data_IF_313067276074
#
_entry.id   IF_313067276074
#
_cell.length_a   1.000
_cell.length_b   1.000
_cell.length_c   1.000
_cell.angle_alpha   90.00
_cell.angle_beta   90.00
_cell.angle_gamma   90.00
#
_symmetry.space_group_name_H-M   'P 1'
#
loop_
_entity.id
_entity.type
_entity.pdbx_description
1 polymer ?
#
# COMPACT_ATOMS: atom_id res chain seq x y z
N UNK A 1 -26.32 -76.86 -44.87
CA UNK A 1 -25.54 -75.93 -43.41
C UNK A 1 -24.46 -75.07 -43.74
N UNK A 2 -24.96 -73.90 -43.75
CA UNK A 2 -23.12 -73.48 -44.37
C UNK A 2 -23.63 -71.78 -44.46
N UNK A 3 -24.63 -70.88 -43.41
CA UNK A 3 -24.97 -69.63 -43.96
C UNK A 3 -25.80 -68.88 -43.01
N UNK A 4 -25.53 -69.37 -41.85
CA UNK A 4 -26.23 -69.02 -40.51
C UNK A 4 -25.13 -68.53 -39.00
N UNK A 5 -24.17 -68.75 -39.40
CA UNK A 5 -23.19 -68.71 -37.77
C UNK A 5 -22.25 -67.13 -38.35
N UNK A 6 -22.14 -66.43 -39.31
CA UNK A 6 -21.72 -65.50 -39.99
C UNK A 6 -22.10 -64.02 -39.78
N UNK A 7 -23.32 -63.87 -38.80
CA UNK A 7 -24.23 -62.59 -38.62
C UNK A 7 -24.11 -62.09 -37.19
N UNK A 8 -23.67 -62.89 -36.09
CA UNK A 8 -23.73 -62.57 -34.61
C UNK A 8 -22.75 -61.83 -34.69
N UNK A 9 -21.67 -62.00 -34.54
CA UNK A 9 -20.36 -61.88 -34.58
C UNK A 9 -20.09 -60.44 -35.05
N UNK A 10 -20.90 -59.44 -35.82
CA UNK A 10 -20.99 -58.01 -36.34
C UNK A 10 -21.79 -57.07 -36.00
N UNK A 11 -22.74 -57.79 -35.16
CA UNK A 11 -24.19 -56.69 -34.71
C UNK A 11 -23.68 -56.63 -32.89
N UNK A 12 -22.43 -57.45 -32.87
CA UNK A 12 -22.37 -56.81 -31.19
C UNK A 12 -21.32 -56.05 -30.96
N UNK A 13 -20.39 -56.14 -32.00
CA UNK A 13 -19.47 -54.79 -32.00
C UNK A 13 -19.85 -53.73 -32.40
N UNK A 14 -21.05 -53.35 -33.34
CA UNK A 14 -21.56 -52.16 -33.38
C UNK A 14 -22.20 -51.64 -32.34
N UNK A 15 -22.97 -52.43 -31.72
CA UNK A 15 -23.67 -52.32 -30.45
C UNK A 15 -22.33 -52.02 -29.27
N UNK A 16 -21.55 -52.16 -28.88
CA UNK A 16 -20.38 -51.81 -27.67
C UNK A 16 -19.90 -50.73 -28.43
N UNK A 17 -19.18 -50.62 -29.73
CA UNK A 17 -19.10 -49.23 -30.48
C UNK A 17 -20.37 -47.82 -30.36
N UNK A 18 -21.28 -48.10 -30.31
CA UNK A 18 -22.41 -46.87 -30.37
C UNK A 18 -23.18 -46.33 -28.95
N UNK A 19 -22.29 -47.73 -27.66
CA UNK A 19 -22.58 -47.29 -26.29
C UNK A 19 -21.56 -46.53 -25.89
N UNK A 20 -20.15 -46.56 -26.31
CA UNK A 20 -18.87 -45.61 -26.14
C UNK A 20 -18.88 -44.18 -26.47
N UNK A 21 -19.76 -43.95 -27.47
CA UNK A 21 -19.98 -42.49 -27.94
C UNK A 21 -21.03 -41.57 -27.30
N UNK A 22 -21.48 -42.20 -26.28
CA UNK A 22 -22.73 -41.30 -25.43
C UNK A 22 -22.47 -40.68 -23.99
N UNK A 23 -20.84 -40.82 -24.00
CA UNK A 23 -20.30 -40.48 -22.71
C UNK A 23 -18.88 -39.78 -22.86
N UNK A 24 -18.86 -39.42 -24.07
CA UNK A 24 -17.78 -38.00 -23.65
C UNK A 24 -18.79 -36.94 -23.04
N UNK A 25 -17.78 -36.49 -21.62
CA UNK A 25 -18.79 -35.56 -21.23
C UNK A 25 -19.40 -34.53 -22.38
N UNK A 26 -20.21 -33.80 -22.05
CA UNK A 26 -20.22 -32.87 -23.09
C UNK A 26 -19.60 -31.92 -22.88
N UNK A 27 -18.65 -30.89 -23.40
CA UNK A 27 -17.66 -29.86 -23.20
C UNK A 27 -18.60 -28.80 -22.97
N UNK A 28 -19.42 -28.73 -21.40
CA UNK A 28 -20.21 -27.82 -21.32
C UNK A 28 -18.83 -26.70 -21.11
N UNK A 29 -19.24 -25.95 -22.63
CA UNK A 29 -18.78 -24.73 -22.43
C UNK A 29 -18.93 -23.77 -21.23
N UNK A 30 -18.53 -23.28 -20.24
CA UNK A 30 -18.68 -22.96 -19.21
C UNK A 30 -18.86 -21.37 -20.08
N UNK A 31 -20.32 -21.23 -20.41
CA UNK A 31 -20.75 -19.61 -20.60
C UNK A 31 -20.42 -18.88 -19.96
N UNK A 32 -20.29 -18.88 -18.30
CA UNK A 32 -19.92 -17.88 -17.49
C UNK A 32 -18.69 -17.15 -17.61
N UNK A 33 -17.08 -18.59 -18.22
CA UNK A 33 -16.25 -17.83 -18.23
C UNK A 33 -15.80 -17.30 -19.35
N UNK A 34 -15.96 -17.85 -20.67
CA UNK A 34 -16.73 -17.09 -22.03
C UNK A 34 -17.08 -15.78 -21.74
N UNK A 35 -17.35 -15.16 -21.35
CA UNK A 35 -18.18 -14.04 -20.93
C UNK A 35 -17.37 -13.26 -20.34
N UNK A 36 -16.22 -13.11 -20.00
CA UNK A 36 -15.33 -12.23 -19.08
C UNK A 36 -14.37 -11.72 -20.46
N UNK A 37 -15.10 -10.93 -20.72
CA UNK A 37 -13.76 -10.75 -21.61
C UNK A 37 -13.00 -9.77 -21.42
N UNK A 38 -12.90 -9.14 -20.06
CA UNK A 38 -11.88 -7.97 -19.65
C UNK A 38 -10.88 -8.94 -18.74
N UNK A 39 -11.39 -10.20 -18.79
CA UNK A 39 -9.63 -11.32 -18.53
C UNK A 39 -9.07 -11.45 -19.48
N UNK A 40 -9.55 -11.57 -20.92
CA UNK A 40 -9.30 -11.99 -22.59
C UNK A 40 -8.35 -10.60 -22.61
N UNK A 41 -8.60 -9.70 -22.43
CA UNK A 41 -8.34 -8.28 -22.90
C UNK A 41 -6.87 -7.82 -22.22
N UNK A 42 -7.05 -8.69 -21.22
CA UNK A 42 -6.08 -7.99 -20.02
C UNK A 42 -5.12 -9.60 -20.00
N UNK A 43 -5.45 -10.86 -20.99
CA UNK A 43 -4.37 -11.95 -21.21
C UNK A 43 -4.35 -12.71 -19.85
N UNK A 44 -5.00 -12.80 -19.38
CA UNK A 44 -5.28 -13.57 -17.76
C UNK A 44 -4.63 -14.54 -17.67
N UNK A 45 -4.40 -15.45 -18.56
CA UNK A 45 -3.60 -16.73 -18.71
C UNK A 45 -1.99 -15.87 -18.61
N UNK A 46 -1.47 -15.36 -19.35
CA UNK A 46 -0.21 -14.65 -18.79
C UNK A 46 0.17 -14.63 -17.92
N UNK A 47 -1.14 -13.22 -17.68
CA UNK A 47 -0.89 -13.41 -15.91
C UNK A 47 -0.73 -13.87 -14.92
N UNK A 48 -1.07 -14.60 -14.84
CA UNK A 48 -1.42 -15.76 -13.70
C UNK A 48 0.06 -16.77 -13.85
N UNK A 49 0.55 -16.88 -15.17
CA UNK A 49 2.57 -17.21 -14.79
C UNK A 49 3.01 -15.96 -14.55
N UNK A 50 3.16 -14.86 -14.00
CA UNK A 50 3.67 -14.29 -13.31
C UNK A 50 3.27 -13.57 -11.77
N UNK A 51 2.15 -13.89 -12.08
CA UNK A 51 1.48 -13.93 -10.71
C UNK A 51 0.25 -13.94 -10.36
N UNK A 52 -0.54 -14.43 -8.92
CA UNK A 52 -1.81 -15.01 -9.18
C UNK A 52 -2.46 -14.23 -7.90
N UNK A 53 -1.15 -13.32 -7.15
CA UNK A 53 -1.89 -12.12 -5.80
C UNK A 53 -1.52 -13.31 -4.44
N UNK A 54 -0.65 -14.31 -4.40
CA UNK A 54 -1.01 -14.90 -3.37
C UNK A 54 0.11 -14.34 -2.23
N UNK A 55 -0.15 -14.15 -1.35
CA UNK A 55 0.11 -13.35 0.03
C UNK A 55 -0.79 -12.28 -0.04
N UNK A 56 -1.39 -11.81 -0.47
CA UNK A 56 -1.77 -10.11 -0.64
C UNK A 56 -3.06 -10.42 -0.17
N UNK A 57 -3.70 -9.77 0.82
CA UNK A 57 -5.02 -9.53 1.38
C UNK A 57 -5.60 -7.87 0.69
N UNK A 58 -6.81 -7.67 0.24
CA UNK A 58 -7.29 -7.07 -0.28
C UNK A 58 -8.75 -6.67 0.16
N UNK A 59 -8.54 -5.46 0.94
CA UNK A 59 -9.93 -5.23 1.84
C UNK A 59 -11.06 -4.67 0.54
N UNK A 60 -12.46 -5.42 1.19
CA UNK A 60 -13.54 -4.51 0.20
C UNK A 60 -14.55 -4.07 1.11
N UNK A 61 -14.33 -2.74 1.06
CA UNK A 61 -15.86 -1.65 1.85
C UNK A 61 -16.49 -1.88 0.92
N UNK A 62 -17.76 -2.28 1.13
CA UNK A 62 -19.18 -2.84 0.80
C UNK A 62 -19.80 -3.39 0.95
N UNK A 63 -21.02 -3.88 0.57
CA UNK A 63 -22.51 -4.28 1.26
C UNK A 63 -22.28 -5.66 2.11
N UNK A 64 -21.06 -5.97 2.14
CA UNK A 64 -20.55 -7.66 2.21
C UNK A 64 -20.39 -8.55 1.28
N UNK A 65 -19.69 -9.87 1.90
CA UNK A 65 -19.69 -10.64 0.70
C UNK A 65 -19.98 -12.07 0.78
N UNK A 66 -20.26 -12.77 0.01
CA UNK A 66 -21.17 -14.24 0.22
C UNK A 66 -19.32 -15.17 -0.13
N UNK A 67 -19.10 -14.88 1.07
CA UNK A 67 -17.59 -15.85 1.45
C UNK A 67 -18.11 -17.20 1.25
N UNK A 68 -19.18 -17.86 0.87
CA UNK A 68 -20.13 -19.59 0.79
C UNK A 68 -20.40 -19.90 -0.70
N UNK A 69 -20.22 -18.54 -1.22
CA UNK A 69 -20.28 -19.05 -3.30
C UNK A 69 -18.92 -19.60 -3.58
N UNK A 70 -19.40 -20.82 -4.32
CA UNK A 70 -18.21 -21.74 -5.27
C UNK A 70 -17.11 -20.88 -5.60
N UNK A 71 -16.78 -20.27 -6.29
CA UNK A 71 -15.55 -19.50 -6.82
C UNK A 71 -15.25 -18.47 -6.00
N UNK A 72 -15.57 -18.27 -4.64
CA UNK A 72 -14.88 -17.60 -3.82
C UNK A 72 -14.49 -18.34 -2.19
N UNK A 73 -15.24 -19.53 -1.86
CA UNK A 73 -15.12 -20.11 -0.72
C UNK A 73 -13.42 -20.29 -0.80
N UNK A 74 -13.40 -20.05 0.99
CA UNK A 74 -11.06 -20.50 0.70
C UNK A 74 -10.77 -18.97 0.52
N UNK A 75 -10.79 -18.07 -0.28
CA UNK A 75 -10.34 -16.62 -0.21
C UNK A 75 -11.29 -15.33 0.14
N UNK A 76 -12.47 -15.68 0.67
CA UNK A 76 -13.14 -14.79 1.79
C UNK A 76 -12.69 -15.14 3.14
N UNK A 77 -12.04 -14.13 3.87
CA UNK A 77 -11.40 -14.33 5.23
C UNK A 77 -12.46 -13.74 6.38
N UNK A 78 -12.56 -14.02 7.37
CA UNK A 78 -13.36 -13.47 8.22
C UNK A 78 -13.37 -11.87 8.73
N UNK A 79 -14.50 -11.48 7.89
CA UNK A 79 -14.94 -10.16 7.95
C UNK A 79 -15.59 -9.34 8.57
N UNK A 80 -15.92 -8.09 9.16
CA UNK A 80 -16.34 -7.15 9.97
C UNK A 80 -17.87 -6.47 9.32
N UNK A 81 -18.63 -7.15 10.22
CA UNK A 81 -20.18 -5.98 9.71
C UNK A 81 -20.04 -4.90 10.47
N UNK A 82 -20.13 -3.16 10.06
CA UNK A 82 -20.25 -2.18 10.59
C UNK A 82 -21.91 -1.46 10.67
N UNK A 83 -22.68 -2.37 9.81
CA UNK A 83 -23.54 -1.67 10.04
C UNK A 83 -24.83 -2.58 11.02
N UNK A 84 -24.92 -3.36 11.41
CA UNK A 84 -25.85 -4.19 12.58
C UNK A 84 -24.86 -5.21 13.49
N UNK A 85 -23.75 -4.80 13.25
CA UNK A 85 -22.62 -5.99 14.32
C UNK A 85 -22.84 -7.53 13.28
N UNK A 86 -21.85 -8.12 13.87
CA UNK A 86 -21.12 -9.20 13.02
C UNK A 86 -20.28 -9.79 12.26
N UNK A 87 -20.72 -10.65 10.96
CA UNK A 87 -19.77 -11.04 9.93
C UNK A 87 -20.05 -10.74 8.52
N UNK A 88 -19.07 -9.93 7.84
CA UNK A 88 -19.43 -9.35 6.17
C UNK A 88 -19.04 -10.25 5.31
N UNK A 89 -18.83 -11.55 6.00
CA UNK A 89 -18.58 -12.72 5.05
C UNK A 89 -19.43 -13.76 4.88
N UNK A 90 -20.65 -13.54 5.17
CA UNK A 90 -22.26 -13.93 5.39
C UNK A 90 -23.23 -13.69 4.65
N UNK A 91 -23.48 -12.56 3.70
CA UNK A 91 -23.63 -12.02 3.00
C UNK A 91 -24.16 -12.15 1.70
N UNK A 92 -25.69 -12.61 2.11
CA UNK A 92 -26.90 -13.44 0.90
C UNK A 92 -27.63 -12.51 0.40
N UNK A 93 -28.03 -11.26 0.69
CA UNK A 93 -29.28 -10.44 0.17
C UNK A 93 -28.84 -9.76 -0.92
N UNK A 94 -27.54 -9.46 -0.96
CA UNK A 94 -26.90 -8.36 -1.81
C UNK A 94 -25.80 -9.04 -3.27
N UNK A 95 -25.60 -8.38 -4.04
CA UNK A 95 -24.92 -8.68 -4.98
C UNK A 95 -23.25 -8.18 -5.14
N UNK A 96 -23.56 -7.17 -4.98
CA UNK A 96 -22.34 -5.85 -4.82
C UNK A 96 -21.03 -6.31 -4.38
N UNK A 97 -20.57 -6.29 -3.16
CA UNK A 97 -19.76 -6.55 -2.47
C UNK A 97 -19.17 -8.21 -2.99
N UNK A 98 -19.98 -9.31 -3.57
CA UNK A 98 -19.54 -10.51 -3.76
C UNK A 98 -19.18 -10.20 -4.93
N UNK A 99 -19.56 -9.52 -5.98
CA UNK A 99 -19.68 -9.21 -7.45
C UNK A 99 -17.97 -8.25 -7.64
N UNK A 100 -17.81 -7.56 -6.54
CA UNK A 100 -16.65 -6.49 -6.02
C UNK A 100 -15.44 -7.67 -5.78
N UNK A 101 -15.61 -8.66 -5.22
CA UNK A 101 -14.80 -9.65 -4.51
C UNK A 101 -14.76 -10.80 -5.59
N UNK A 102 -15.36 -10.87 -6.31
CA UNK A 102 -15.15 -12.05 -7.29
C UNK A 102 -14.31 -11.69 -8.29
N UNK A 103 -14.78 -10.30 -9.07
CA UNK A 103 -13.42 -9.48 -9.91
C UNK A 103 -12.21 -9.13 -9.21
N UNK A 104 -12.13 -9.69 -8.10
CA UNK A 104 -10.66 -9.17 -7.46
C UNK A 104 -9.83 -11.08 -7.10
N UNK A 105 -10.83 -12.01 -6.44
CA UNK A 105 -9.95 -13.15 -6.04
C UNK A 105 -10.91 -14.01 -6.24
N UNK A 106 -11.90 -14.17 -7.12
CA UNK A 106 -12.69 -15.80 -7.81
C UNK A 106 -11.78 -16.18 -7.92
N UNK A 107 -11.99 -17.63 -7.72
CA UNK A 107 -10.55 -18.92 -8.13
C UNK A 107 -11.73 -19.86 -9.21
N UNK A 108 -12.96 -19.68 -9.55
CA UNK A 108 -13.58 -20.71 -10.30
C UNK A 108 -14.08 -21.81 -9.43
N UNK A 109 -14.91 -22.87 -10.11
CA UNK A 109 -15.36 -24.01 -8.86
C UNK A 109 -15.14 -25.03 -9.88
N UNK A 110 -15.64 -26.41 -9.55
CA UNK A 110 -15.68 -27.61 -10.38
C UNK A 110 -14.37 -28.47 -10.68
N UNK A 111 -13.86 -29.07 -11.40
CA UNK A 111 -13.03 -29.86 -12.09
C UNK A 111 -12.09 -28.96 -12.53
N UNK A 112 -10.80 -29.04 -11.64
CA UNK A 112 -9.65 -27.62 -11.92
C UNK A 112 -9.91 -26.45 -12.08
N UNK A 113 -11.23 -26.36 -11.22
CA UNK A 113 -11.64 -24.79 -11.32
C UNK A 113 -11.80 -24.05 -12.54
N UNK A 114 -12.80 -25.14 -13.55
CA UNK A 114 -12.54 -24.61 -14.82
C UNK A 114 -14.29 -24.47 -14.70
N UNK A 115 -14.92 -24.35 -13.83
CA UNK A 115 -16.19 -23.97 -13.79
C UNK A 115 -16.87 -22.04 -12.99
N UNK A 116 -17.46 -21.57 -13.32
CA UNK A 116 -17.86 -20.27 -12.68
C UNK A 116 -17.06 -19.06 -13.05
N UNK A 117 -16.99 -17.79 -12.47
CA UNK A 117 -16.15 -16.54 -12.53
C UNK A 117 -14.81 -16.97 -12.12
N UNK A 118 -13.65 -16.46 -12.67
CA UNK A 118 -12.54 -16.01 -12.36
C UNK A 118 -11.96 -14.83 -11.81
N UNK A 119 -11.36 -14.51 -10.62
CA UNK A 119 -10.86 -12.89 -10.83
C UNK A 119 -9.40 -12.53 -11.14
N UNK A 120 -9.02 -11.69 -11.14
CA UNK A 120 -7.58 -10.82 -12.11
C UNK A 120 -6.63 -11.57 -10.52
N UNK A 121 -6.93 -11.74 -9.72
CA UNK A 121 -5.93 -12.21 -8.73
C UNK A 121 -6.39 -13.51 -7.57
N UNK A 122 -6.71 -14.27 -7.94
CA UNK A 122 -7.33 -15.98 -7.75
C UNK A 122 -6.72 -16.17 -6.68
N UNK A 123 -5.48 -15.67 -6.46
CA UNK A 123 -4.99 -16.44 -4.69
C UNK A 123 -4.72 -15.22 -4.29
N UNK A 124 -5.62 -14.11 -4.33
CA UNK A 124 -5.41 -12.95 -2.75
C UNK A 124 -6.97 -13.28 -2.05
N UNK A 125 -6.13 -13.21 -0.87
CA UNK A 125 -7.46 -12.83 0.12
C UNK A 125 -8.18 -12.19 0.25
N UNK A 126 -9.66 -12.06 0.09
CA UNK A 126 -10.54 -10.40 0.74
C UNK A 126 -10.90 -10.43 2.03
N UNK A 127 -10.52 -9.37 2.12
CA UNK A 127 -10.98 -8.95 4.07
C UNK A 127 -12.12 -8.01 3.86
N UNK A 128 -13.48 -9.02 4.22
CA UNK A 128 -15.14 -8.03 3.69
C UNK A 128 -15.34 -6.75 4.86
N UNK A 129 -15.20 -6.07 4.61
CA UNK A 129 -15.90 -4.73 5.41
C UNK A 129 -17.30 -4.17 5.03
N UNK A 130 -18.34 -4.99 5.73
CA UNK A 130 -19.71 -4.31 5.55
C UNK A 130 -20.25 -2.73 5.98
N UNK A 131 -20.20 -1.93 5.40
CA UNK A 131 -20.98 -0.89 5.12
C UNK A 131 -22.29 -0.49 5.34
N UNK A 132 -23.00 -0.77 4.39
CA UNK A 132 -24.07 -0.28 3.96
C UNK A 132 -25.13 -1.92 3.79
N UNK A 133 -26.90 -1.78 4.22
CA UNK A 133 -27.25 -2.90 3.96
C UNK A 133 -27.96 -2.75 2.60
N UNK A 134 -29.04 -3.74 2.48
CA UNK A 134 -29.53 -4.48 1.12
C UNK A 134 -29.99 -3.02 0.39
N UNK A 135 -30.06 -2.04 0.88
CA UNK A 135 -31.33 -1.29 0.11
C UNK A 135 -29.96 0.22 -0.12
N UNK A 136 -28.97 -0.16 0.20
CA UNK A 136 -27.92 0.90 0.15
C UNK A 136 -28.03 2.24 1.06
N UNK A 137 -28.74 2.02 1.93
CA UNK A 137 -29.14 3.13 3.23
C UNK A 137 -27.59 2.55 4.10
N UNK A 138 -27.66 3.64 4.90
CA UNK A 138 -26.61 3.70 6.17
C UNK A 138 -27.37 3.94 7.04
N UNK A 139 -27.36 2.93 8.35
CA UNK A 139 -27.92 3.04 9.71
C UNK A 139 -27.22 3.97 10.61
N UNK A 140 -28.42 3.94 11.16
CA UNK A 140 -28.14 5.49 12.51
C UNK A 140 -26.55 5.46 12.70
N UNK A 141 -26.24 3.78 13.40
CA UNK A 141 -24.91 3.31 14.23
C UNK A 141 -24.46 2.80 13.39
N UNK A 142 -24.55 2.92 11.90
CA UNK A 142 -22.88 2.24 10.81
C UNK A 142 -21.75 3.37 10.93
N UNK A 143 -20.88 2.42 10.98
CA UNK A 143 -19.22 2.60 11.33
C UNK A 143 -18.73 3.30 9.97
N UNK A 144 -18.04 4.48 10.82
CA UNK A 144 -17.75 5.27 8.95
C UNK A 144 -16.67 4.65 8.46
N UNK A 145 -16.59 5.20 6.83
CA UNK A 145 -15.65 4.65 6.49
C UNK A 145 -13.89 4.66 6.89
N UNK A 146 -14.02 5.57 7.55
CA UNK A 146 -12.98 6.38 8.05
C UNK A 146 -12.64 4.71 9.22
N UNK A 147 -13.45 4.54 10.03
CA UNK A 147 -13.15 3.22 11.28
C UNK A 147 -12.51 1.86 10.44
N UNK A 148 -13.55 1.52 8.91
CA UNK A 148 -13.58 0.74 8.34
C UNK A 148 -11.69 0.48 7.69
N UNK A 149 -11.23 1.69 7.14
CA UNK A 149 -9.97 1.84 6.54
C UNK A 149 -9.05 1.42 7.58
N UNK A 150 -9.10 2.34 8.89
CA UNK A 150 -8.67 1.70 10.03
C UNK A 150 -8.49 0.02 10.23
N UNK A 151 -9.48 -0.65 10.37
CA UNK A 151 -9.54 -1.62 10.29
C UNK A 151 -8.77 -2.27 9.49
N UNK A 152 -9.34 -1.85 8.15
CA UNK A 152 -8.20 -2.63 6.88
C UNK A 152 -7.15 -2.41 7.27
N UNK A 153 -6.41 -1.28 7.26
CA UNK A 153 -4.81 -1.09 7.59
C UNK A 153 -4.55 -2.63 9.02
N UNK A 154 -5.01 -2.19 10.03
CA UNK A 154 -4.97 -2.96 11.48
C UNK A 154 -4.81 -4.05 11.18
N UNK A 155 -5.61 -4.71 10.10
CA UNK A 155 -6.13 -6.54 9.76
C UNK A 155 -5.25 -6.52 8.92
N UNK A 156 -4.10 -6.15 7.90
CA UNK A 156 -3.10 -6.17 7.49
C UNK A 156 -3.41 -6.27 5.89
N UNK A 157 -4.64 -5.50 5.09
CA UNK A 157 -4.78 -5.28 3.95
C UNK A 157 -3.63 -4.37 3.56
N UNK A 158 -3.16 -4.83 2.06
CA UNK A 158 -2.59 -4.29 0.99
C UNK A 158 -2.58 -3.68 0.42
N UNK A 159 -4.10 -3.58 0.13
CA UNK A 159 -5.16 -2.75 -0.49
C UNK A 159 -6.20 -2.52 -0.13
N UNK A 160 -6.90 -1.37 -0.51
CA UNK A 160 -8.30 -0.99 0.10
C UNK A 160 -9.31 -1.01 -1.30
N UNK A 161 -10.03 -1.75 -1.16
CA UNK A 161 -10.95 -1.47 -2.55
C UNK A 161 -12.53 -0.62 -2.13
N UNK A 162 -12.37 0.61 -2.55
CA UNK A 162 -13.90 1.69 -2.11
C UNK A 162 -14.61 2.01 -3.35
N UNK A 163 -15.50 0.71 -3.43
CA UNK A 163 -16.39 0.52 -4.91
C UNK A 163 -17.86 1.59 -4.48
N UNK A 164 -17.03 2.82 -4.06
CA UNK A 164 -18.66 3.68 -3.80
C UNK A 164 -17.95 5.18 -3.89
N UNK A 165 -18.52 6.22 -4.24
CA UNK A 165 -18.25 7.91 -4.45
C UNK A 165 -19.59 8.38 -3.70
N UNK A 166 -19.20 9.14 -2.71
CA UNK A 166 -20.03 10.59 -2.21
C UNK A 166 -19.46 12.03 -2.29
N UNK A 167 -20.47 12.61 -2.08
CA UNK A 167 -20.27 14.20 -2.53
C UNK A 167 -19.50 14.93 -1.59
N UNK A 168 -19.27 14.13 -0.41
CA UNK A 168 -17.82 14.67 0.55
C UNK A 168 -17.24 14.02 1.28
N UNK A 169 -15.83 14.11 1.59
CA UNK A 169 -14.99 13.10 2.88
C UNK A 169 -16.42 13.67 3.93
N UNK A 170 -16.69 12.54 5.06
CA UNK A 170 -16.84 12.75 6.18
C UNK A 170 -15.46 12.73 7.39
N UNK A 171 -16.05 12.81 8.80
CA UNK A 171 -14.88 13.18 9.72
C UNK A 171 -14.41 12.31 9.66
N UNK A 172 -13.23 12.59 9.90
CA UNK A 172 -12.14 11.08 10.03
C UNK A 172 -11.34 10.58 8.84
N UNK A 173 -12.28 10.90 7.52
CA UNK A 173 -12.10 9.81 6.69
C UNK A 173 -10.51 10.74 5.97
N UNK A 174 -10.32 11.60 5.79
CA UNK A 174 -9.05 12.53 5.75
C UNK A 174 -8.04 12.03 6.15
N UNK A 175 -7.80 11.42 7.71
CA UNK A 175 -7.11 11.13 8.72
C UNK A 175 -6.71 9.65 8.48
N UNK A 176 -7.91 8.91 8.12
CA UNK A 176 -8.09 7.48 7.77
C UNK A 176 -7.15 6.99 6.62
N UNK A 177 -7.40 7.96 5.11
CA UNK A 177 -7.05 7.58 4.67
C UNK A 177 -5.38 7.85 4.52
N UNK A 178 -5.07 9.48 5.23
CA UNK A 178 -3.35 9.39 5.43
C UNK A 178 -2.68 8.31 6.49
N UNK A 179 -3.31 7.75 7.45
CA UNK A 179 -2.96 6.59 8.19
C UNK A 179 -2.99 5.55 7.39
N UNK A 180 -3.17 5.21 6.20
CA UNK A 180 -3.57 3.75 5.14
C UNK A 180 -2.49 4.13 4.62
N UNK A 181 -1.95 5.53 3.78
CA UNK A 181 -1.12 6.00 2.89
C UNK A 181 0.60 5.97 4.39
N UNK A 182 0.74 5.77 5.19
CA UNK A 182 1.83 5.82 5.68
C UNK A 182 1.92 4.63 6.35
N UNK A 183 0.81 3.81 6.37
CA UNK A 183 1.31 1.99 6.82
C UNK A 183 1.94 1.44 5.26
N UNK A 184 1.77 2.21 3.87
CA UNK A 184 2.10 1.78 2.70
C UNK A 184 0.66 0.63 2.21
N UNK A 185 -0.37 0.88 2.66
CA UNK A 185 -2.22 0.78 1.86
C UNK A 185 -1.99 1.70 0.58
N UNK A 186 -2.24 0.55 -0.55
CA UNK A 186 -2.75 1.47 -1.66
C UNK A 186 -4.69 1.43 -1.39
N UNK A 187 -5.08 3.08 -1.61
CA UNK A 187 -6.49 2.85 -1.63
C UNK A 187 -6.91 3.47 -3.01
N UNK A 188 -8.07 2.12 -3.26
CA UNK A 188 -8.29 2.39 -4.59
C UNK A 188 -10.36 2.63 -4.74
N UNK A 189 -10.40 3.98 -5.49
CA UNK A 189 -12.10 4.12 -5.60
C UNK A 189 -12.73 4.14 -7.08
N UNK A 190 -13.86 4.29 -7.36
CA UNK A 190 -14.57 4.25 -8.42
C UNK A 190 -14.79 5.93 -8.47
N UNK A 191 -14.95 6.63 -9.27
CA UNK A 191 -15.04 7.82 -9.80
C UNK A 191 -16.50 8.61 -9.68
N UNK A 192 -17.55 7.57 -9.69
CA UNK A 192 -18.87 7.53 -9.50
C UNK A 192 -19.59 7.32 -10.99
N UNK A 193 -20.99 7.01 -10.89
CA UNK A 193 -21.88 6.46 -12.15
C UNK A 193 -22.54 7.76 -12.67
N UNK A 194 -22.43 8.47 -12.91
CA UNK A 194 -23.24 9.63 -13.05
C UNK A 194 -22.60 10.54 -14.07
N UNK A 195 -21.86 10.34 -14.99
CA UNK A 195 -21.38 11.33 -16.40
C UNK A 195 -21.34 12.14 -15.79
N UNK A 196 -20.70 12.51 -14.80
CA UNK A 196 -20.49 14.15 -14.00
C UNK A 196 -18.92 14.49 -14.04
N UNK A 197 -18.55 15.59 -14.38
CA UNK A 197 -17.56 16.71 -13.72
C UNK A 197 -17.29 16.34 -12.05
N UNK A 198 -18.77 16.42 -11.15
CA UNK A 198 -18.56 16.97 -10.02
C UNK A 198 -17.77 15.50 -9.44
N UNK A 199 -16.45 16.06 -8.56
CA UNK A 199 -15.67 15.47 -7.53
C UNK A 199 -16.10 14.17 -6.59
N UNK A 200 -16.10 13.03 -7.17
CA UNK A 200 -16.64 11.91 -6.02
C UNK A 200 -15.93 11.50 -5.08
N UNK A 201 -16.41 11.65 -4.13
CA UNK A 201 -15.08 11.47 -3.06
C UNK A 201 -15.67 9.84 -2.38
N UNK A 202 -14.38 8.77 -2.12
CA UNK A 202 -12.79 9.02 -1.59
C UNK A 202 -12.12 9.41 -2.80
N UNK A 203 -12.38 8.88 -4.18
CA UNK A 203 -11.38 8.69 -5.00
C UNK A 203 -11.29 9.94 -5.53
N UNK A 204 -11.46 11.21 -5.35
CA UNK A 204 -10.78 12.61 -5.27
C UNK A 204 -10.11 12.97 -4.59
N UNK A 205 -9.87 12.68 -3.58
CA UNK A 205 -9.22 12.46 -2.26
C UNK A 205 -7.16 12.11 -2.79
N UNK A 206 -6.68 13.02 -1.70
CA UNK A 206 -5.14 12.69 -2.14
C UNK A 206 -4.94 11.23 -1.67
N UNK A 207 -4.29 10.81 -1.83
CA UNK A 207 -3.41 9.58 -1.18
C UNK A 207 -4.87 8.39 -2.25
N UNK A 208 -5.63 8.52 -3.10
CA UNK A 208 -6.44 7.53 -3.35
C UNK A 208 -6.38 7.27 -5.22
N UNK A 209 -6.01 6.14 -5.37
CA UNK A 209 -6.48 5.83 -6.86
C UNK A 209 -7.26 5.68 -7.30
N UNK A 210 -8.03 7.48 -8.26
CA UNK A 210 -9.53 7.59 -8.71
C UNK A 210 -9.30 6.48 -9.58
N UNK A 211 -10.11 5.13 -9.84
CA UNK A 211 -10.49 4.70 -11.14
C UNK A 211 -11.77 4.85 -11.76
N UNK A 212 -11.47 5.35 -13.66
CA UNK A 212 -12.55 4.96 -14.20
C UNK A 212 -12.91 4.16 -15.00
N UNK A 213 -14.29 4.17 -15.92
CA UNK A 213 -15.06 2.99 -16.31
C UNK A 213 -14.65 3.11 -17.89
N UNK A 214 -14.43 1.79 -18.77
CA UNK A 214 -14.32 1.65 -20.11
C UNK A 214 -14.97 0.41 -20.66
N UNK A 215 -15.78 0.31 -21.65
CA UNK A 215 -16.10 -0.67 -22.30
C UNK A 215 -15.28 -1.57 -23.15
N UNK A 216 -15.44 -2.28 -23.58
CA UNK A 216 -15.12 -3.27 -24.78
C UNK A 216 -13.82 -3.15 -25.66
N UNK A 217 -14.35 -1.91 -26.31
CA UNK A 217 -13.89 -1.35 -27.09
C UNK A 217 -12.43 -0.05 -26.91
N UNK A 218 -12.74 0.03 -25.22
CA UNK A 218 -11.37 0.86 -24.77
C UNK A 218 -11.76 2.32 -24.71
N UNK A 219 -13.40 2.80 -24.98
CA UNK A 219 -14.06 3.90 -24.71
C UNK A 219 -14.38 3.98 -23.33
N UNK A 220 -14.80 5.19 -23.03
CA UNK A 220 -15.21 5.83 -21.91
C UNK A 220 -16.65 5.13 -21.63
N UNK A 221 -16.95 4.62 -20.60
CA UNK A 221 -18.79 4.38 -19.92
C UNK A 221 -18.92 5.88 -20.17
N UNK A 222 -20.23 6.40 -20.58
CA UNK A 222 -21.03 7.39 -20.46
C UNK A 222 -21.50 8.08 -18.49
N UNK A 223 -21.66 6.79 -18.19
CA UNK A 223 -21.54 7.07 -17.27
C UNK A 223 -20.68 7.06 -15.96
N UNK A 224 -19.72 7.11 -16.19
CA UNK A 224 -18.33 7.26 -15.65
C UNK A 224 -17.82 8.64 -15.27
N UNK A 225 -17.84 9.18 -14.10
CA UNK A 225 -17.41 10.58 -13.75
C UNK A 225 -15.87 10.83 -13.87
N UNK A 226 -15.64 11.86 -14.46
CA UNK A 226 -14.29 12.65 -15.13
C UNK A 226 -13.82 13.89 -13.84
N UNK A 227 -12.65 14.40 -14.84
CA UNK A 227 -11.88 15.29 -13.90
C UNK A 227 -10.53 15.14 -13.65
N UNK A 228 -10.57 16.11 -12.96
CA UNK A 228 -8.75 16.28 -12.96
C UNK A 228 -8.20 14.88 -11.91
N UNK A 229 -9.32 14.48 -10.85
CA UNK A 229 -8.87 13.35 -10.05
C UNK A 229 -8.47 12.17 -10.76
N UNK A 230 -9.22 11.43 -11.65
CA UNK A 230 -9.26 10.22 -12.29
C UNK A 230 -7.25 10.06 -12.56
N UNK A 231 -7.46 9.09 -12.07
CA UNK A 231 -5.61 8.50 -12.28
C UNK A 231 -5.85 7.31 -13.47
N UNK A 232 -6.55 6.32 -13.07
CA UNK A 232 -6.94 5.39 -14.01
C UNK A 232 -7.81 4.70 -14.74
N UNK A 233 -7.88 4.10 -15.84
CA UNK A 233 -9.22 3.11 -16.39
C UNK A 233 -9.29 1.74 -16.37
N UNK A 234 -10.40 1.28 -15.79
CA UNK A 234 -10.15 -0.59 -16.40
C UNK A 234 -11.49 -0.49 -17.15
N UNK A 235 -11.83 -1.85 -17.61
CA UNK A 235 -12.61 -2.29 -17.75
C UNK A 235 -14.18 -2.72 -16.60
N UNK A 236 -15.25 -1.90 -16.99
CA UNK A 236 -16.54 -1.63 -16.45
C UNK A 236 -17.77 -1.92 -16.70
N UNK A 237 -17.98 -2.14 -18.11
CA UNK A 237 -19.40 -2.38 -18.87
C UNK A 237 -19.15 -3.67 -19.49
N UNK A 238 -20.66 -4.58 -19.10
CA UNK A 238 -20.90 -6.04 -19.10
C UNK A 238 -19.56 -7.00 -18.69
N UNK A 239 -19.95 -6.40 -16.98
CA UNK A 239 -18.65 -7.64 -16.48
C UNK A 239 -19.60 -8.20 -15.83
N UNK A 240 -19.25 -9.68 -16.02
CA UNK A 240 -19.49 -11.09 -15.39
C UNK A 240 -19.18 -11.10 -13.78
N UNK A 241 -19.86 -11.48 -13.23
CA UNK A 241 -19.44 -11.53 -12.02
C UNK A 241 -19.67 -12.78 -11.10
N UNK A 242 -19.72 -13.14 -9.63
CA UNK A 242 -20.20 -13.49 -8.60
C UNK A 242 -21.53 -12.67 -8.66
N UNK A 243 -22.59 -13.34 -7.59
CA UNK A 243 -23.64 -12.94 -6.67
C UNK A 243 -24.35 -13.30 -5.38
N UNK A 244 -25.06 -12.29 -4.64
CA UNK A 244 -25.15 -13.18 -3.66
C UNK A 244 -26.91 -13.97 -3.78
N UNK A 245 -27.39 -13.02 -4.67
CA UNK A 245 -28.79 -13.49 -4.96
C UNK A 245 -29.28 -14.34 -5.79
N UNK A 246 -28.60 -14.11 -7.40
CA UNK A 246 -28.21 -15.39 -8.04
C UNK A 246 -26.87 -15.60 -8.06
N UNK A 247 -26.68 -16.71 -8.66
CA UNK A 247 -24.78 -17.09 -8.79
C UNK A 247 -24.06 -16.22 -9.44
N UNK A 248 -24.62 -15.24 -10.61
CA UNK A 248 -23.79 -14.88 -11.36
C UNK A 248 -24.72 -13.26 -12.03
N UNK A 249 -23.86 -12.95 -12.12
CA UNK A 249 -25.20 -11.26 -13.13
C UNK A 249 -23.89 -10.75 -13.77
N UNK A 250 -24.29 -9.74 -15.15
CA UNK A 250 -23.62 -8.96 -15.42
C UNK A 250 -23.85 -7.35 -14.44
N UNK A 251 -22.75 -6.76 -14.93
CA UNK A 251 -22.93 -5.48 -14.11
C UNK A 251 -21.57 -3.96 -14.43
N UNK A 252 -22.57 -3.20 -15.02
CA UNK A 252 -21.42 -1.96 -15.48
C UNK A 252 -21.34 -1.11 -14.27
N UNK A 253 -20.11 -0.38 -13.69
CA UNK A 253 -19.55 0.72 -13.25
C UNK A 253 -18.63 1.06 -12.72
N UNK A 254 -18.07 2.33 -12.25
CA UNK A 254 -17.01 2.29 -11.81
C UNK A 254 -16.32 1.53 -10.82
N UNK A 255 -17.37 0.48 -9.82
CA UNK A 255 -17.31 -0.10 -9.17
C UNK A 255 -16.16 -1.49 -9.77
N UNK A 256 -16.95 -2.10 -11.00
CA UNK A 256 -16.26 -3.05 -11.50
C UNK A 256 -14.39 -2.82 -12.13
N UNK A 257 -14.41 -1.20 -12.39
CA UNK A 257 -13.44 -0.96 -12.78
C UNK A 257 -12.22 -0.72 -11.85
N UNK A 258 -12.78 -0.35 -10.33
CA UNK A 258 -12.00 -0.18 -9.24
C UNK A 258 -11.87 -1.37 -8.87
N UNK A 259 -12.18 -2.79 -9.11
CA UNK A 259 -11.96 -4.14 -8.67
C UNK A 259 -10.77 -4.85 -9.41
N UNK A 260 -11.06 -4.37 -10.83
CA UNK A 260 -9.84 -4.55 -11.45
C UNK A 260 -8.45 -4.26 -10.83
N UNK A 261 -8.55 -2.77 -10.87
CA UNK A 261 -7.24 -2.13 -10.73
C UNK A 261 -7.18 -2.64 -9.24
N UNK A 262 -7.81 -2.98 -8.50
CA UNK A 262 -8.01 -3.65 -6.84
C UNK A 262 -6.64 -4.80 -7.36
N UNK A 263 -7.73 -5.67 -8.04
CA UNK A 263 -6.91 -7.09 -7.96
C UNK A 263 -5.24 -6.83 -9.16
N UNK A 264 -4.91 -5.78 -10.03
CA UNK A 264 -4.00 -5.53 -10.37
C UNK A 264 -2.83 -5.11 -9.20
N UNK A 265 -3.32 -4.48 -8.47
CA UNK A 265 -2.30 -4.08 -7.53
C UNK A 265 -1.84 -5.05 -6.73
N UNK A 266 -2.88 -6.33 -6.17
CA UNK A 266 -2.65 -7.67 -5.64
C UNK A 266 -2.01 -8.55 -6.20
N UNK A 267 -2.05 -8.12 -7.42
CA UNK A 267 -0.85 -9.20 -8.67
C UNK A 267 0.57 -8.25 -8.17
N UNK A 268 0.47 -7.18 -8.28
CA UNK A 268 1.69 -6.55 -8.53
C UNK A 268 2.66 -6.71 -7.03
N UNK A 269 1.76 -6.36 -5.98
CA UNK A 269 2.64 -6.18 -4.57
C UNK A 269 2.58 -8.00 -4.58
N UNK A 270 2.16 -8.99 -4.43
CA UNK A 270 2.57 -10.32 -4.42
C UNK A 270 4.00 -10.67 -5.36
N UNK A 271 4.03 -9.85 -6.82
CA UNK A 271 5.30 -10.03 -7.31
C UNK A 271 6.06 -9.22 -6.95
N UNK A 272 6.16 -7.83 -6.26
CA UNK A 272 7.01 -7.13 -6.14
C UNK A 272 7.07 -6.52 -4.47
N UNK A 273 7.40 -7.58 -3.77
CA UNK A 273 6.73 -7.22 -2.30
C UNK A 273 7.71 -6.06 -1.60
N UNK A 274 8.96 -5.32 -2.30
CA UNK A 274 9.59 -4.54 -1.50
C UNK A 274 8.97 -3.19 -2.19
N UNK A 275 8.34 -2.66 -3.19
CA UNK A 275 7.72 -2.00 -3.88
C UNK A 275 6.88 -1.42 -2.96
N UNK A 276 7.18 0.03 -2.49
CA UNK A 276 6.22 0.83 -2.03
C UNK A 276 4.36 1.42 -2.77
N UNK A 277 3.29 1.51 -2.04
CA UNK A 277 2.11 1.77 -2.34
C UNK A 277 2.12 2.31 -3.96
N UNK A 278 2.97 3.81 -3.44
CA UNK A 278 3.09 4.68 -4.77
C UNK A 278 4.04 3.90 -6.01
N UNK A 279 5.00 2.94 -5.80
CA UNK A 279 5.86 2.61 -6.57
C UNK A 279 4.98 1.69 -7.50
N UNK A 280 4.05 0.66 -6.48
CA UNK A 280 3.43 0.40 -7.31
C UNK A 280 2.50 0.39 -8.42
N UNK A 281 1.65 1.87 -7.78
CA UNK A 281 0.70 2.49 -8.46
C UNK A 281 1.10 3.23 -9.64
N UNK A 282 2.91 3.54 -9.28
CA UNK A 282 3.85 3.84 -10.75
C UNK A 282 3.76 3.03 -12.17
N UNK A 283 4.14 1.86 -11.74
CA UNK A 283 4.39 0.73 -12.75
C UNK A 283 2.68 0.44 -13.46
N UNK A 284 1.43 0.91 -12.54
CA UNK A 284 0.55 0.77 -13.36
C UNK A 284 0.22 2.26 -14.33
N UNK A 285 0.38 3.21 -13.70
CA UNK A 285 0.42 4.50 -14.79
C UNK A 285 1.48 4.39 -15.83
N UNK A 286 2.42 3.96 -15.45
CA UNK A 286 3.74 3.94 -16.89
C UNK A 286 3.47 2.94 -17.46
N UNK A 287 2.66 1.91 -17.33
CA UNK A 287 1.83 1.04 -18.28
C UNK A 287 0.30 1.47 -18.81
N UNK A 288 -0.16 1.99 -18.43
CA UNK A 288 -1.15 2.89 -18.71
C UNK A 288 -1.15 2.95 -20.65
N UNK A 289 -2.18 2.75 -21.32
CA UNK A 289 -2.55 3.12 -22.38
C UNK A 289 -3.49 3.71 -23.01
N UNK A 290 -3.93 4.97 -23.58
CA UNK A 290 -4.61 5.25 -24.29
C UNK A 290 -5.33 4.23 -25.06
N UNK A 291 -6.82 4.62 -25.73
CA UNK A 291 -6.72 3.90 -27.08
C UNK A 291 -6.37 5.10 -28.50
N UNK A 292 -6.41 3.73 -29.24
CA UNK A 292 -5.60 4.46 -30.44
C UNK A 292 -6.00 5.94 -31.11
N UNK A 293 -7.13 6.53 -30.70
CA UNK A 293 -7.66 7.19 -31.41
C UNK A 293 -7.38 8.44 -30.74
N UNK A 294 -6.86 8.45 -29.42
CA UNK A 294 -6.40 9.25 -28.00
C UNK A 294 -5.12 9.31 -27.84
N UNK A 295 -4.29 8.68 -28.62
CA UNK A 295 -2.90 8.61 -28.67
C UNK A 295 -1.87 10.10 -28.71
N UNK A 296 -1.42 10.38 -28.53
CA UNK A 296 -0.98 11.73 -28.18
C UNK A 296 -1.45 12.73 -27.31
N UNK A 297 -2.24 12.69 -26.59
CA UNK A 297 -3.21 13.41 -26.11
C UNK A 297 -1.93 13.89 -24.47
N UNK A 298 -2.04 14.74 -24.05
CA UNK A 298 -1.19 15.25 -22.85
C UNK A 298 -2.00 14.59 -21.62
N UNK A 299 -1.06 13.72 -20.47
CA UNK A 299 -1.57 13.11 -19.67
C UNK A 299 -1.01 13.66 -18.48
N UNK A 300 -2.40 13.71 -17.43
CA UNK A 300 -3.40 12.34 -17.56
C UNK A 300 -4.68 13.33 -18.03
N UNK A 301 -5.36 12.44 -18.64
CA UNK A 301 -6.80 13.48 -19.32
C UNK A 301 -7.63 13.24 -18.07
N UNK A 302 -8.55 13.99 -18.47
CA UNK A 302 -9.69 14.14 -17.33
C UNK A 302 -10.48 13.35 -17.77
N UNK A 303 -10.46 11.92 -18.60
CA UNK A 303 -11.48 11.20 -18.45
C UNK A 303 -10.46 9.84 -17.99
N UNK A 304 -9.77 9.42 -18.95
CA UNK A 304 -8.67 8.76 -19.30
C UNK A 304 -7.54 8.04 -18.04
N UNK A 305 -7.45 9.39 -17.36
CA UNK A 305 -6.49 9.59 -16.46
C UNK A 305 -5.40 9.54 -17.27
N UNK A 306 -4.39 8.64 -16.50
CA UNK A 306 -2.85 7.96 -17.60
C UNK A 306 -3.11 6.92 -18.66
N UNK A 307 -4.57 6.61 -18.29
CA UNK A 307 -5.16 5.23 -19.49
C UNK A 307 -5.38 4.02 -18.67
N UNK A 308 -6.03 3.23 -19.80
CA UNK A 308 -6.05 1.85 -19.33
C UNK A 308 -5.36 0.82 -18.77
N UNK A 309 -5.55 0.63 -18.13
CA UNK A 309 -4.62 -0.41 -17.21
C UNK A 309 -4.28 -1.75 -17.75
N UNK A 310 -3.34 -1.69 -17.99
CA UNK A 310 -2.13 -3.30 -18.80
C UNK A 310 -1.52 -4.17 -17.34
N UNK A 311 -2.38 -5.10 -16.71
CA UNK A 311 -1.18 -5.67 -15.51
C UNK A 311 -0.10 -6.84 -16.21
N UNK A 312 -0.71 -7.22 -17.05
CA UNK A 312 0.63 -8.18 -17.89
C UNK A 312 1.70 -7.13 -18.46
N UNK A 313 1.63 -6.02 -18.49
CA UNK A 313 2.53 -5.29 -18.82
C UNK A 313 3.62 -4.50 -17.32
N UNK A 314 2.32 -3.69 -16.60
CA UNK A 314 3.05 -3.59 -15.52
C UNK A 314 3.54 -4.95 -14.47
N UNK A 315 3.28 -5.92 -14.89
CA UNK A 315 4.36 -7.27 -14.26
C UNK A 315 5.25 -7.65 -14.81
N UNK A 316 5.61 -7.63 -16.37
CA UNK A 316 6.80 -8.19 -16.90
C UNK A 316 7.75 -6.93 -17.57
N UNK A 317 7.41 -5.61 -17.80
CA UNK A 317 8.31 -4.59 -18.15
C UNK A 317 9.07 -4.45 -16.87
N UNK A 318 10.73 -3.69 -17.17
CA UNK A 318 11.53 -3.10 -16.72
C UNK A 318 11.16 -1.58 -16.03
N UNK A 319 10.51 -1.48 -15.28
CA UNK A 319 9.84 -0.08 -14.72
C UNK A 319 10.56 0.48 -13.85
N UNK A 320 11.62 1.54 -13.97
CA UNK A 320 12.26 2.30 -13.17
C UNK A 320 11.14 2.03 -11.39
N UNK A 321 11.35 2.07 -10.43
CA UNK A 321 10.79 1.94 -9.08
C UNK A 321 10.33 3.61 -9.19
N UNK A 322 11.11 4.43 -9.17
CA UNK A 322 10.55 5.90 -8.90
C UNK A 322 10.80 5.80 -7.85
N UNK A 323 10.27 7.50 -7.25
CA UNK A 323 9.86 8.20 -5.75
C UNK A 323 8.56 6.87 -5.04
N UNK A 324 8.82 6.72 -3.72
CA UNK A 324 7.98 6.29 -3.06
C UNK A 324 7.08 6.01 -2.98
N UNK A 325 6.38 7.39 -3.55
CA UNK A 325 5.17 8.58 -3.45
C UNK A 325 4.76 7.81 -4.96
N UNK A 326 5.24 7.75 -5.99
CA UNK A 326 4.84 7.49 -7.03
C UNK A 326 4.28 9.05 -7.65
N UNK A 327 2.85 8.55 -8.51
CA UNK A 327 1.78 9.78 -8.64
C UNK A 327 1.02 9.63 -7.70
N UNK A 328 1.16 8.85 -6.63
CA UNK A 328 0.06 9.71 -5.31
C UNK A 328 0.47 10.77 -5.09
N UNK A 329 -0.53 12.04 -4.61
CA UNK A 329 -1.05 12.83 -3.76
C UNK A 329 -0.54 12.76 -2.73
N UNK A 330 -0.03 13.72 -1.69
CA UNK A 330 -0.08 13.30 0.34
C UNK A 330 -1.20 13.78 0.38
N UNK A 331 -1.64 12.99 1.36
CA UNK A 331 -2.78 13.72 2.14
C UNK A 331 -2.40 15.11 3.19
N UNK A 332 -3.66 15.72 3.27
CA UNK A 332 -2.75 17.08 3.82
C UNK A 332 -2.52 16.79 5.48
N UNK A 333 -3.53 15.71 5.91
CA UNK A 333 -2.64 15.57 7.32
C UNK A 333 -1.40 15.25 7.84
N UNK A 334 -1.03 14.07 6.68
CA UNK A 334 0.32 13.62 6.14
C UNK A 334 1.61 14.71 6.63
N UNK A 335 1.22 15.73 5.05
CA UNK A 335 2.00 17.10 5.14
C UNK A 335 1.81 17.58 6.48
N UNK A 336 0.93 17.98 7.51
CA UNK A 336 1.01 18.63 8.14
C UNK A 336 1.57 17.80 9.99
N UNK A 337 1.72 16.70 9.64
CA UNK A 337 2.36 16.67 10.92
C UNK A 337 3.90 16.04 10.70
N UNK A 338 4.32 15.89 9.37
CA UNK A 338 5.49 16.07 8.71
C UNK A 338 6.22 17.46 9.49
N UNK A 339 5.20 18.78 8.79
CA UNK A 339 5.64 20.42 9.08
C UNK A 339 5.73 19.87 10.54
N UNK A 340 4.77 19.65 11.69
CA UNK A 340 5.16 19.66 13.13
C UNK A 340 5.84 19.22 13.56
N UNK A 341 6.61 17.91 13.21
CA UNK A 341 7.93 16.69 13.69
C UNK A 341 8.67 17.90 13.16
N UNK A 342 9.10 18.33 11.77
CA UNK A 342 10.13 19.19 11.48
C UNK A 342 10.73 20.38 12.19
N UNK A 343 9.40 20.92 12.95
CA UNK A 343 9.32 22.50 13.92
C UNK A 343 9.41 21.51 15.20
N UNK A 344 8.99 20.77 15.55
CA UNK A 344 9.96 20.30 17.08
C UNK A 344 11.53 19.96 16.72
N UNK A 345 11.80 19.34 16.07
CA UNK A 345 13.23 18.61 15.93
C UNK A 345 13.74 20.16 15.92
N UNK A 346 13.44 20.96 14.79
CA UNK A 346 14.46 22.27 15.04
C UNK A 346 14.21 23.21 16.66
N UNK A 347 13.12 22.95 17.19
CA UNK A 347 12.85 23.40 18.34
C UNK A 347 14.26 23.14 19.35
N UNK A 348 13.80 21.61 19.23
CA UNK A 348 15.00 20.91 20.59
C UNK A 348 16.45 21.30 19.90
N UNK A 349 16.75 21.46 19.13
CA UNK A 349 18.37 21.98 18.26
C UNK A 349 18.15 23.37 18.96
N UNK A 350 17.66 24.45 18.46
CA UNK A 350 17.69 25.54 19.14
C UNK A 350 17.81 25.58 20.99
N UNK A 351 17.28 24.55 21.43
CA UNK A 351 17.50 24.31 22.82
C UNK A 351 18.55 23.88 23.26
N UNK A 352 18.85 22.66 22.51
CA UNK A 352 20.41 22.41 22.91
C UNK A 352 21.40 23.31 22.74
N UNK A 353 21.44 23.75 21.65
CA UNK A 353 22.40 25.15 20.87
C UNK A 353 22.43 26.51 22.21
N UNK A 354 21.36 26.50 22.87
CA UNK A 354 21.09 27.41 23.81
C UNK A 354 21.38 27.16 25.17
N UNK A 355 21.26 25.97 25.16
CA UNK A 355 22.14 24.96 26.69
C UNK A 355 23.98 24.92 26.66
N UNK A 356 23.87 24.64 25.43
CA UNK A 356 25.23 24.58 25.36
C UNK A 356 25.50 25.83 25.53
N UNK A 357 25.39 27.19 25.18
CA UNK A 357 25.98 28.51 25.07
C UNK A 357 25.84 28.68 26.75
N UNK A 358 25.03 28.18 27.09
CA UNK A 358 24.64 28.86 28.45
C UNK A 358 25.39 28.04 29.84
N UNK A 359 26.23 26.51 29.29
CA UNK A 359 27.21 25.95 30.03
C UNK A 359 28.56 26.37 29.40
N UNK A 360 28.79 26.97 28.37
CA UNK A 360 30.22 27.61 28.05
C UNK A 360 30.31 29.15 28.62
N UNK A 361 29.33 29.51 28.85
CA UNK A 361 28.90 31.18 29.79
C UNK A 361 29.70 30.78 31.15
N UNK A 362 28.59 29.74 31.46
CA UNK A 362 29.02 29.19 33.10
C UNK A 362 30.30 28.57 33.41
N UNK A 363 31.01 28.19 32.30
CA UNK A 363 32.43 27.50 32.72
C UNK A 363 33.24 28.78 32.55
N UNK A 364 33.41 29.73 31.69
CA UNK A 364 34.19 31.37 31.30
C UNK A 364 33.79 31.64 32.57
N UNK A 365 32.99 32.27 33.19
CA UNK A 365 32.58 32.72 34.39
C UNK A 365 33.04 31.92 35.51
N UNK A 366 33.36 30.78 35.77
CA UNK A 366 33.89 30.00 36.68
C UNK A 366 35.49 29.90 36.17
N UNK A 367 35.91 29.87 35.43
CA UNK A 367 37.05 30.27 34.86
C UNK A 367 37.89 31.66 35.53
N UNK A 368 37.06 33.00 34.98
CA UNK A 368 37.72 34.22 35.43
C UNK A 368 37.63 34.39 36.82
N UNK A 369 36.38 33.92 37.70
CA UNK A 369 36.69 33.99 38.99
C UNK A 369 37.52 33.35 39.78
N UNK A 370 37.80 31.76 39.34
CA UNK A 370 38.81 30.61 39.86
C UNK A 370 40.28 31.65 39.79
N UNK A 371 40.57 32.01 37.90
CA UNK A 371 41.44 32.88 37.79
C UNK A 371 41.96 34.04 39.10
N UNK A 372 41.01 35.21 38.81
CA UNK A 372 40.95 36.11 39.82
C UNK A 372 40.93 35.87 41.14
N UNK A 373 40.83 34.84 41.76
CA UNK A 373 41.18 34.04 43.46
C UNK A 373 42.34 34.11 43.43
N UNK A 374 43.06 33.04 42.12
CA UNK A 374 44.23 32.64 42.14
C UNK A 374 45.15 33.64 41.48
N UNK A 375 45.16 34.73 41.00
CA UNK A 375 45.84 36.25 41.23
C UNK A 375 45.91 37.06 42.58
N UNK A 376 44.77 37.10 42.77
CA UNK A 376 44.87 37.82 44.52
C UNK A 376 45.37 36.62 45.46
N UNK A 377 45.57 35.26 45.32
CA UNK A 377 46.70 34.47 46.00
C UNK A 377 48.06 34.56 46.02
N UNK A 378 47.94 34.54 44.79
CA UNK A 378 49.88 35.35 44.57
C UNK A 378 49.89 36.41 44.58
N UNK A 379 49.56 37.25 44.92
CA UNK A 379 50.15 38.56 44.93
C UNK A 379 49.91 38.74 46.70
N UNK A 380 49.24 38.15 47.46
CA UNK A 380 49.42 38.01 48.81
C UNK A 380 50.46 37.67 49.60
N UNK A 381 50.81 36.29 48.52
CA UNK A 381 52.25 35.15 49.05
C UNK A 381 53.36 36.52 48.34
N UNK A 382 53.01 36.78 47.33
CA UNK A 382 54.38 37.62 46.79
C UNK A 382 54.81 39.24 47.95
N UNK A 383 53.40 39.80 48.11
CA UNK A 383 53.20 40.32 49.85
C UNK A 383 53.95 40.43 50.60
N UNK A 384 53.71 38.82 51.22
CA UNK A 384 54.02 38.30 52.17
C UNK A 384 55.69 38.11 51.81
N UNK A 385 56.23 37.46 50.85
CA UNK A 385 57.80 37.63 50.76
C UNK A 385 58.59 38.77 50.57
N UNK A 386 57.69 39.96 50.38
CA UNK A 386 58.47 41.20 49.71
C UNK A 386 58.55 41.64 51.32
N UNK A 387 57.78 41.88 52.33
CA UNK A 387 57.89 42.19 54.05
C UNK A 387 58.59 41.10 54.17
N UNK A 388 58.73 39.82 54.00
CA UNK A 388 59.59 38.87 54.67
C UNK A 388 61.15 39.32 54.26
N UNK A 389 61.09 39.55 53.14
CA UNK A 389 62.37 39.63 52.59
C UNK A 389 63.39 41.42 53.00
N UNK A 390 62.04 42.02 53.35
CA UNK A 390 62.18 43.55 54.10
C UNK A 390 62.80 43.37 55.20
N UNK A 391 62.21 42.72 56.35
CA UNK A 391 62.95 41.82 57.08
C UNK A 391 64.09 41.71 57.46
N UNK A 392 64.35 40.31 56.89
CA UNK A 392 65.85 40.00 56.26
C UNK A 392 66.77 41.27 55.69
N UNK A 393 67.06 42.56 56.28
CA UNK A 393 67.90 43.39 55.39
C UNK A 393 68.72 43.69 56.74
N UNK A 394 68.21 43.28 58.00
CA UNK A 394 68.76 43.50 59.14
C UNK A 394 70.11 42.63 59.51
N UNK A 395 70.08 41.64 59.01
CA UNK A 395 71.14 40.62 59.82
C UNK A 395 72.64 40.70 58.67
N UNK A 396 73.74 41.42 59.32
CA UNK A 396 74.99 41.37 58.83
C UNK A 396 76.16 40.19 58.98
N UNK A 397 76.89 39.39 58.15
CA UNK A 397 77.53 38.80 58.75
C UNK A 397 78.40 37.69 57.93
N UNK A 398 79.39 38.02 56.99
CA UNK A 398 80.30 37.40 57.09
C UNK A 398 80.46 36.31 56.15
N UNK A 399 81.59 35.72 54.78
CA UNK A 399 81.48 35.24 53.97
C UNK A 399 82.55 33.94 54.52
N UNK A 400 83.12 33.19 54.47
CA UNK A 400 84.50 33.26 52.77
C UNK A 400 83.97 31.76 51.66
N UNK A 401 84.98 31.96 50.61
CA UNK A 401 84.51 31.58 49.60
C UNK A 401 85.14 29.96 49.02
N UNK A 402 84.89 29.58 48.36
CA UNK A 402 85.62 28.51 47.21
C UNK A 402 85.68 27.39 47.24
N UNK A 403 85.83 26.96 45.60
CA UNK A 403 85.80 25.45 45.12
C UNK A 403 84.72 24.84 44.28
N UNK A 404 85.17 25.09 42.86
CA UNK A 404 84.57 24.39 41.63
C UNK A 404 84.86 21.99 41.19
N UNK A 405 83.73 22.14 40.96
CA UNK A 405 84.11 21.03 39.98
C UNK A 405 83.48 19.53 39.87
N UNK A 406 82.79 19.33 38.86
CA UNK A 406 82.85 17.88 38.02
C UNK A 406 81.63 16.62 39.04
N UNK A 407 81.15 16.48 37.94
CA UNK A 407 81.36 14.81 38.06
C UNK A 407 80.24 14.07 38.05
N UNK A 408 79.51 13.69 36.74
CA UNK A 408 79.54 12.46 35.82
C UNK A 408 78.12 11.82 36.30
N UNK A 409 77.50 10.76 35.17
CA UNK A 409 76.27 10.70 34.26
C UNK A 409 76.09 8.78 34.55
N UNK A 410 74.80 8.52 34.14
CA UNK A 410 73.94 7.42 33.92
C UNK A 410 72.83 7.41 33.53
N UNK A 411 71.87 7.22 32.30
CA UNK A 411 71.70 5.75 31.38
C UNK A 411 71.47 4.83 32.37
N UNK A 412 70.16 4.70 31.93
CA UNK A 412 69.42 3.27 31.10
C UNK A 412 68.00 2.79 30.98
N UNK A 413 68.00 1.95 30.18
CA UNK A 413 66.31 2.31 29.40
C UNK A 413 65.27 0.82 30.31
N UNK A 414 64.18 0.91 29.51
CA UNK A 414 63.64 -0.45 29.30
C UNK A 414 61.97 -0.37 28.57
N UNK A 415 61.79 -0.57 27.96
CA UNK A 415 59.76 -0.93 27.85
C UNK A 415 59.70 -2.17 27.81
N UNK A 416 58.18 -2.04 27.12
CA UNK A 416 57.05 -3.31 27.47
C UNK A 416 56.29 -3.93 28.65
N UNK A 417 55.10 -4.35 28.30
CA UNK A 417 54.45 -4.33 26.74
C UNK A 417 53.19 -5.51 27.69
N UNK A 418 51.85 -5.60 26.25
CA UNK A 418 50.56 -6.26 26.83
C UNK A 418 49.93 -6.73 28.14
N UNK A 419 48.94 -6.88 27.64
CA UNK A 419 48.06 -7.26 29.12
C UNK A 419 46.18 -6.70 28.01
#
# INVERSE_FOLDING_TARGET
MGVTRTLRAIGNAALAGALLLSAAPAASADSIRDNQWALDAFDAEAIWKESTGEGVTVAVIDNGVNGLHPDLTGNVLRGKNFFDSGRADRQTSTDHGTAMASIIAAHGHGPNNNEGVMGLAPDAKILPLKRDNEDGMFGEDTGTAAEMIRYAVDNGASVINMSFAGGSLREGEEEAIAYAVEHDVVLVAGTGNTGSATPGYPAAAPGVVAVGAVDRSGQIWEESNYGPHVMLTAPGVYIRTAGGTAPYQLSNGTSNATAYVSGAIALLRAKFPDLTAGQVVNRLVKTAALPDDMQGKSLPDERYGYGIIRPYRALTEDIPAGPKQGPLKTPSAVVAEESAAAAAAENARKTEEALAERSRNTNTVLAVVGGAVLFLLVVAAVVVVVVVRRRGKDRNGGPPPGGPWTGGPGAGPGPGNAG
#
